data_IF_325377925581
#
_entry.id   IF_325377925581
#
_cell.length_a   1.000
_cell.length_b   1.000
_cell.length_c   1.000
_cell.angle_alpha   90.00
_cell.angle_beta   90.00
_cell.angle_gamma   90.00
#
_symmetry.space_group_name_H-M   'P 1'
#
loop_
_entity.id
_entity.type
_entity.pdbx_description
1 polymer ?
#
# COMPACT_ATOMS: atom_id res chain seq x y z
N UNK A 1 4.23 -6.61 -5.96
CA UNK A 1 3.59 -6.42 -4.61
C UNK A 1 4.03 -6.00 -3.30
N UNK A 2 5.61 -6.04 -3.05
CA UNK A 2 6.16 -5.00 -1.90
C UNK A 2 5.70 -3.75 -2.21
N UNK A 3 6.09 -3.37 -3.10
CA UNK A 3 6.11 -1.83 -3.55
C UNK A 3 4.72 -1.41 -3.11
N UNK A 4 3.32 -1.77 -3.47
CA UNK A 4 2.29 -2.14 -3.50
C UNK A 4 2.00 -1.91 -1.73
N UNK A 5 2.39 -2.72 -1.11
CA UNK A 5 2.73 -2.79 0.63
C UNK A 5 3.01 -1.47 0.94
N UNK A 6 4.60 -1.10 0.26
CA UNK A 6 5.26 -0.11 0.50
C UNK A 6 3.98 1.61 0.43
N UNK A 7 3.60 1.34 -0.69
CA UNK A 7 2.71 2.40 -0.96
C UNK A 7 1.23 2.51 -0.56
N UNK A 8 0.79 1.78 -0.17
CA UNK A 8 0.02 1.69 0.77
C UNK A 8 0.36 2.13 2.74
N UNK A 9 1.35 1.24 3.32
CA UNK A 9 2.09 1.65 4.19
C UNK A 9 2.55 3.54 4.19
N UNK A 10 3.06 3.51 3.37
CA UNK A 10 3.78 4.99 3.54
C UNK A 10 2.87 6.13 3.03
N UNK A 11 2.29 5.87 2.12
CA UNK A 11 1.42 7.26 1.01
C UNK A 11 -0.16 6.95 1.71
N UNK A 12 -0.31 5.82 1.53
CA UNK A 12 -1.95 5.83 1.04
C UNK A 12 -2.79 5.65 2.94
N UNK A 13 -2.24 4.83 3.97
CA UNK A 13 -2.75 4.33 5.24
C UNK A 13 -2.85 5.70 5.82
N UNK A 14 -2.02 6.59 5.63
CA UNK A 14 -2.12 7.55 6.66
C UNK A 14 -3.13 8.87 5.95
N UNK A 15 -3.68 8.78 4.74
CA UNK A 15 -4.31 9.79 4.41
C UNK A 15 -5.51 9.30 4.59
N UNK A 16 -5.81 7.80 4.84
CA UNK A 16 -7.24 7.25 4.96
C UNK A 16 -7.89 7.94 6.16
N UNK A 17 -7.96 9.09 6.22
CA UNK A 17 -9.05 9.66 7.34
C UNK A 17 -10.38 10.40 6.72
N UNK A 18 -11.25 10.28 8.38
CA UNK A 18 -12.41 10.88 7.59
C UNK A 18 -12.96 11.83 7.04
N UNK A 19 -13.55 11.33 5.86
CA UNK A 19 -14.02 12.56 4.87
C UNK A 19 -12.71 13.27 4.05
N UNK A 20 -11.74 12.64 3.82
CA UNK A 20 -10.41 12.95 3.21
C UNK A 20 -10.83 12.58 1.86
N UNK A 21 -10.57 13.33 0.82
CA UNK A 21 -10.23 13.24 -0.51
C UNK A 21 -8.91 12.82 -0.87
N UNK A 22 -8.41 11.54 -1.47
CA UNK A 22 -6.98 11.07 -1.83
C UNK A 22 -6.95 10.81 -3.09
N UNK A 23 -6.27 10.86 -3.79
CA UNK A 23 -5.61 10.46 -4.77
C UNK A 23 -4.06 9.36 -5.10
N UNK A 24 -4.61 8.30 -5.75
CA UNK A 24 -3.78 7.48 -6.24
C UNK A 24 -2.89 7.92 -6.90
N UNK A 25 -1.74 7.12 -7.45
CA UNK A 25 -0.80 7.48 -8.18
C UNK A 25 -1.36 6.05 -9.09
N UNK A 26 -1.18 6.77 -10.52
CA UNK A 26 -1.39 5.46 -11.88
C UNK A 26 -0.68 4.30 -11.45
N UNK A 27 -0.80 3.13 -11.79
CA UNK A 27 -0.37 2.22 -11.81
C UNK A 27 0.79 1.49 -12.18
N UNK A 28 0.85 2.28 -13.34
CA UNK A 28 2.43 2.48 -13.82
C UNK A 28 3.47 3.41 -12.68
N UNK A 29 3.23 4.20 -12.35
CA UNK A 29 4.14 4.51 -11.09
C UNK A 29 4.85 3.52 -10.15
N UNK A 30 3.70 2.78 -10.18
CA UNK A 30 4.21 1.39 -8.99
C UNK A 30 4.82 0.26 -9.93
N UNK A 31 4.35 -0.33 -10.72
CA UNK A 31 4.29 -0.87 -11.63
C UNK A 31 5.85 -0.95 -12.41
N UNK A 32 6.15 -0.24 -12.95
CA UNK A 32 7.03 -0.09 -13.77
C UNK A 32 8.47 0.00 -12.87
N UNK A 33 8.90 0.06 -11.42
CA UNK A 33 10.13 0.02 -10.87
C UNK A 33 9.79 -1.54 -10.27
N UNK A 34 8.75 -2.18 -10.06
CA UNK A 34 8.59 -3.49 -9.36
C UNK A 34 9.19 -4.68 -10.54
N UNK A 35 8.03 -4.02 -11.57
CA UNK A 35 8.96 -5.09 -12.61
C UNK A 35 10.51 -4.96 -12.82
N UNK A 36 10.40 -3.76 -13.61
CA UNK A 36 12.40 -3.73 -13.33
C UNK A 36 13.30 -4.12 -12.44
N UNK A 37 12.89 -4.08 -10.91
CA UNK A 37 13.32 -4.94 -9.68
C UNK A 37 13.56 -6.24 -9.91
N UNK A 38 12.20 -7.16 -10.40
CA UNK A 38 11.79 -8.47 -10.58
C UNK A 38 12.81 -9.14 -11.74
N UNK A 39 13.42 -8.36 -12.58
CA UNK A 39 14.32 -8.67 -13.59
C UNK A 39 15.38 -8.24 -13.83
N UNK A 40 15.86 -7.88 -12.37
CA UNK A 40 17.24 -7.23 -12.65
C UNK A 40 17.91 -8.11 -11.73
N UNK A 41 17.30 -9.67 -11.88
CA UNK A 41 18.48 -10.70 -11.47
C UNK A 41 18.09 -11.21 -9.94
N UNK A 42 17.46 -10.65 -9.43
CA UNK A 42 16.85 -11.01 -8.06
C UNK A 42 16.96 -11.86 -7.68
N UNK A 43 17.01 -13.03 -6.60
CA UNK A 43 16.70 -14.20 -6.61
C UNK A 43 14.79 -13.82 -6.01
N UNK A 44 14.26 -15.59 -6.64
CA UNK A 44 13.09 -15.45 -5.54
C UNK A 44 13.02 -15.30 -4.58
N UNK A 45 13.62 -15.84 -3.95
CA UNK A 45 13.91 -16.55 -2.44
C UNK A 45 13.79 -14.66 -1.96
N UNK A 46 14.91 -13.79 -2.46
CA UNK A 46 14.82 -12.73 -1.72
C UNK A 46 13.98 -11.79 -2.04
N UNK A 47 12.94 -12.03 -3.38
CA UNK A 47 11.57 -11.45 -3.94
C UNK A 47 10.65 -11.64 -2.11
N UNK A 48 10.36 -13.02 -1.95
CA UNK A 48 9.84 -13.60 -1.39
C UNK A 48 9.65 -12.68 -0.09
N UNK A 49 11.42 -12.81 0.72
CA UNK A 49 11.86 -12.43 2.02
C UNK A 49 11.37 -10.75 2.10
N UNK A 50 11.44 -10.26 1.48
CA UNK A 50 10.74 -8.80 1.29
C UNK A 50 10.01 -8.69 0.90
N UNK A 51 8.89 -9.09 0.63
CA UNK A 51 7.36 -8.92 0.63
C UNK A 51 7.03 -9.46 1.45
N UNK A 52 7.37 -10.68 2.77
CA UNK A 52 6.68 -10.75 4.31
C UNK A 52 7.37 -9.68 5.07
N UNK A 53 8.24 -9.11 5.04
CA UNK A 53 8.87 -8.53 5.63
C UNK A 53 7.88 -7.28 5.58
N UNK A 54 7.58 -6.17 4.26
CA UNK A 54 6.51 -5.28 4.21
C UNK A 54 5.81 -5.73 4.66
N UNK A 55 4.59 -7.27 4.62
CA UNK A 55 3.46 -7.52 4.78
C UNK A 55 2.94 -7.36 6.25
N UNK A 56 4.46 -7.72 6.67
CA UNK A 56 3.83 -7.89 8.15
C UNK A 56 4.01 -6.59 8.95
N UNK A 57 4.86 -5.60 8.12
CA UNK A 57 4.87 -4.19 8.93
C UNK A 57 3.01 -3.24 8.16
N UNK A 58 2.86 -3.57 7.17
CA UNK A 58 1.49 -3.10 6.85
C UNK A 58 0.48 -3.98 7.70
N UNK A 59 0.63 -5.27 7.69
CA UNK A 59 -0.44 -5.23 8.36
C UNK A 59 -0.38 -5.19 10.23
N UNK A 60 0.73 -5.10 10.57
CA UNK A 60 0.50 -4.84 12.07
C UNK A 60 0.31 -2.79 11.85
N UNK A 61 0.65 -2.28 10.98
CA UNK A 61 -0.30 -0.72 10.78
C UNK A 61 -1.49 -0.92 10.69
N UNK A 62 -1.96 -1.61 9.83
CA UNK A 62 -3.54 -1.69 10.32
C UNK A 62 -4.40 -2.01 11.30
N UNK A 63 -3.26 -2.92 11.90
CA UNK A 63 -3.92 -3.84 13.61
C UNK A 63 -3.84 -2.54 14.39
N UNK A 64 -2.81 -1.49 14.26
CA UNK A 64 -2.92 -0.35 15.19
C UNK A 64 -4.30 0.39 15.25
N UNK A 65 -4.73 0.15 14.39
CA UNK A 65 -6.15 1.45 14.00
C UNK A 65 -7.37 0.54 14.82
N UNK A 66 -7.90 1.30 15.40
CA UNK A 66 -9.32 1.29 15.99
C UNK A 66 -10.61 1.15 15.10
N UNK A 67 -11.06 0.43 15.13
CA UNK A 67 -12.93 0.27 14.27
C UNK A 67 -13.02 0.81 13.65
N UNK A 68 -13.71 2.47 14.71
CA UNK A 68 -13.82 3.47 13.33
C UNK A 68 -12.68 4.21 13.16
N UNK A 69 -11.67 4.20 12.92
CA UNK A 69 -10.72 4.51 11.89
C UNK A 69 -10.48 3.66 10.60
N UNK A 70 -10.85 2.32 11.17
CA UNK A 70 -10.80 1.45 9.81
C UNK A 70 -11.85 1.37 8.90
N UNK A 71 -13.02 1.71 9.39
CA UNK A 71 -14.12 1.56 8.68
C UNK A 71 -14.50 3.54 8.29
N UNK A 72 -13.49 4.22 8.38
CA UNK A 72 -13.68 5.76 8.17
C UNK A 72 -13.92 5.93 6.58
N UNK A 73 -15.09 6.53 6.52
CA UNK A 73 -15.20 7.21 5.19
C UNK A 73 -14.51 8.16 4.81
N UNK A 74 -13.85 8.14 2.96
CA UNK A 74 -12.86 8.57 2.65
C UNK A 74 -13.19 8.66 1.01
N UNK A 75 -12.83 10.03 0.04
CA UNK A 75 -12.72 9.60 -1.11
C UNK A 75 -11.43 9.30 -1.84
N UNK A 76 -11.80 8.09 -3.08
CA UNK A 76 -10.56 8.12 -3.47
C UNK A 76 -10.70 8.01 -4.92
N UNK A 77 -10.23 9.32 -5.38
CA UNK A 77 -9.92 8.90 -7.62
C UNK A 77 -11.43 9.39 -8.12
N UNK A 78 -12.35 10.24 -7.15
CA UNK A 78 -13.69 10.82 -6.32
C UNK A 78 -14.84 9.69 -6.49
N UNK A 79 -14.76 8.43 -5.95
CA UNK A 79 -15.15 7.35 -5.59
C UNK A 79 -15.33 7.48 -3.73
N UNK A 80 -16.35 7.60 -3.49
CA UNK A 80 -16.42 7.45 -1.90
C UNK A 80 -16.40 5.94 -1.38
N UNK A 81 -15.42 5.55 -0.61
CA UNK A 81 -15.34 5.02 -0.04
C UNK A 81 -15.81 4.48 1.40
N UNK A 82 -16.85 3.30 1.61
CA UNK A 82 -17.58 3.03 2.90
C UNK A 82 -17.09 1.93 3.78
#
# INVERSE_FOLDING_TARGET
MTFWDRYILEEMLPKMKQDATIQSVDFEIINTPASAYARSGVSAKHLIEQKMIMREKLVFAVKQKTEAEFFTNFTLNGEKMD
#
